data_IF_822628835915
#
_entry.id   IF_822628835915
#
_cell.length_a   1.000
_cell.length_b   1.000
_cell.length_c   1.000
_cell.angle_alpha   90.00
_cell.angle_beta   90.00
_cell.angle_gamma   90.00
#
_symmetry.space_group_name_H-M   'P 1'
#
loop_
_entity.id
_entity.type
_entity.pdbx_description
1 polymer ?
#
# COMPACT_ATOMS: atom_id res chain seq x y z
N UNK A 1 -70.73 42.28 -62.72
CA UNK A 1 -71.58 43.66 -62.80
C UNK A 1 -71.29 43.65 -64.27
N UNK A 2 -72.74 43.58 -64.10
CA UNK A 2 -73.24 43.55 -66.51
C UNK A 2 -72.76 44.71 -66.55
N UNK A 3 -72.36 44.99 -67.70
CA UNK A 3 -71.42 46.36 -68.31
C UNK A 3 -72.80 46.86 -68.92
N UNK A 4 -72.14 48.54 -68.53
CA UNK A 4 -73.42 49.55 -68.62
C UNK A 4 -74.15 49.56 -70.05
N UNK A 5 -73.08 49.31 -71.23
CA UNK A 5 -73.34 49.63 -72.09
C UNK A 5 -74.72 48.04 -72.74
N UNK A 6 -74.46 46.81 -71.87
CA UNK A 6 -75.69 45.98 -72.32
C UNK A 6 -76.72 46.35 -71.71
N UNK A 7 -76.81 47.06 -70.10
CA UNK A 7 -78.31 47.39 -69.96
C UNK A 7 -78.81 48.31 -70.56
N UNK A 8 -77.81 49.20 -71.47
CA UNK A 8 -78.25 50.46 -72.47
C UNK A 8 -78.91 49.81 -73.46
N UNK A 9 -78.55 48.46 -74.18
CA UNK A 9 -78.99 47.77 -75.50
C UNK A 9 -80.49 47.21 -74.85
N UNK A 10 -80.16 46.53 -73.52
CA UNK A 10 -81.25 46.16 -73.19
C UNK A 10 -83.03 47.27 -73.04
N UNK A 11 -82.21 48.33 -72.61
CA UNK A 11 -83.21 49.17 -72.39
C UNK A 11 -83.46 50.20 -73.63
N UNK A 12 -82.71 50.24 -74.67
CA UNK A 12 -83.34 50.50 -76.17
C UNK A 12 -84.01 49.97 -77.07
N UNK A 13 -83.88 48.03 -76.65
CA UNK A 13 -84.75 46.90 -76.99
C UNK A 13 -86.03 47.26 -76.80
N UNK A 14 -85.90 47.16 -75.35
CA UNK A 14 -87.35 47.87 -74.75
C UNK A 14 -88.60 48.71 -75.34
N UNK A 15 -87.35 49.98 -75.48
CA UNK A 15 -88.19 51.08 -75.74
C UNK A 15 -88.80 50.50 -77.17
N UNK A 16 -87.95 49.84 -78.30
CA UNK A 16 -88.09 49.66 -79.77
C UNK A 16 -89.64 48.67 -79.12
N UNK A 17 -89.56 48.29 -78.57
CA UNK A 17 -91.02 46.84 -78.74
C UNK A 17 -91.58 48.04 -78.31
N UNK A 18 -91.88 48.90 -77.29
CA UNK A 18 -92.79 49.72 -77.03
C UNK A 18 -93.59 50.74 -77.76
N UNK A 19 -92.89 51.13 -78.80
CA UNK A 19 -92.77 51.77 -79.86
C UNK A 19 -93.82 51.02 -81.27
N UNK A 20 -93.53 49.95 -80.93
CA UNK A 20 -94.08 49.15 -81.96
C UNK A 20 -95.26 48.68 -81.64
N UNK A 21 -95.57 48.66 -80.23
CA UNK A 21 -97.06 48.44 -79.61
C UNK A 21 -97.55 49.35 -79.80
N UNK A 22 -97.44 50.42 -79.64
CA UNK A 22 -98.07 51.70 -79.72
C UNK A 22 -98.54 52.18 -81.11
N UNK A 23 -97.65 51.30 -82.18
CA UNK A 23 -97.85 51.76 -83.46
C UNK A 23 -99.02 50.81 -84.16
N UNK A 24 -99.20 49.48 -83.61
CA UNK A 24 -100.00 48.68 -83.73
C UNK A 24 -101.73 48.42 -83.56
N UNK A 25 -101.76 49.75 -82.07
CA UNK A 25 -102.97 49.91 -81.35
C UNK A 25 -104.17 50.07 -81.86
N UNK A 26 -104.00 49.96 -83.65
CA UNK A 26 -105.30 50.56 -84.09
C UNK A 26 -106.29 49.18 -85.01
N UNK A 27 -105.50 48.51 -84.93
CA UNK A 27 -106.19 46.96 -85.74
C UNK A 27 -106.88 46.16 -85.87
N UNK A 28 -106.63 45.67 -84.57
CA UNK A 28 -107.28 44.11 -83.63
C UNK A 28 -107.81 44.23 -82.73
N UNK A 29 -108.75 43.54 -82.05
CA UNK A 29 -109.77 43.57 -80.86
C UNK A 29 -108.65 43.75 -79.33
N UNK A 30 -109.22 44.56 -78.76
CA UNK A 30 -108.74 44.07 -77.40
C UNK A 30 -107.95 43.07 -76.72
N UNK A 31 -109.16 42.18 -77.12
CA UNK A 31 -109.32 40.91 -76.19
C UNK A 31 -107.98 40.03 -76.65
N UNK A 32 -107.92 40.11 -77.92
CA UNK A 32 -106.48 38.84 -78.94
C UNK A 32 -105.48 39.37 -78.37
N UNK A 33 -105.06 40.59 -77.79
CA UNK A 33 -103.67 40.99 -78.23
C UNK A 33 -103.92 40.83 -77.01
N UNK A 34 -103.89 40.56 -75.86
CA UNK A 34 -103.64 40.94 -74.32
C UNK A 34 -103.63 39.20 -73.89
N UNK A 35 -104.43 38.68 -74.54
CA UNK A 35 -104.13 36.88 -74.52
C UNK A 35 -102.53 36.48 -75.33
N UNK A 36 -102.25 37.21 -76.26
CA UNK A 36 -101.35 36.80 -77.53
C UNK A 36 -100.00 37.01 -76.44
N UNK A 37 -100.84 38.15 -75.61
CA UNK A 37 -99.06 38.94 -74.28
C UNK A 37 -98.61 38.11 -73.59
N UNK A 38 -99.85 37.82 -72.87
CA UNK A 38 -99.94 37.04 -71.92
C UNK A 38 -99.49 35.63 -72.42
N UNK A 39 -99.81 34.96 -73.10
CA UNK A 39 -99.16 33.26 -73.61
C UNK A 39 -97.13 33.47 -74.30
N UNK A 40 -97.07 34.80 -74.52
CA UNK A 40 -95.98 34.66 -74.65
C UNK A 40 -94.98 35.61 -73.64
N UNK A 41 -95.58 35.83 -72.64
CA UNK A 41 -94.62 36.21 -71.15
C UNK A 41 -94.37 34.90 -70.32
N UNK A 42 -95.67 33.85 -70.17
CA UNK A 42 -95.56 33.05 -70.08
C UNK A 42 -94.42 31.91 -70.79
N UNK A 43 -94.76 31.69 -71.98
CA UNK A 43 -93.82 31.36 -72.89
C UNK A 43 -92.14 31.81 -72.12
N UNK A 44 -92.02 33.16 -72.20
CA UNK A 44 -90.45 33.38 -72.13
C UNK A 44 -90.00 33.31 -70.50
N UNK A 45 -90.66 33.12 -69.52
CA UNK A 45 -90.70 32.77 -68.35
C UNK A 45 -90.52 30.82 -68.69
N UNK A 46 -91.15 29.81 -69.08
CA UNK A 46 -91.05 28.54 -69.13
C UNK A 46 -90.12 28.44 -70.03
N UNK A 47 -89.36 28.95 -70.60
CA UNK A 47 -87.67 28.78 -71.13
C UNK A 47 -86.42 28.94 -70.16
N UNK A 48 -86.55 30.83 -69.95
CA UNK A 48 -85.40 30.88 -68.55
C UNK A 48 -85.63 29.90 -67.52
N UNK A 49 -86.89 28.97 -67.12
CA UNK A 49 -86.92 28.11 -65.94
C UNK A 49 -85.91 26.76 -66.70
N UNK A 50 -86.52 26.42 -67.57
CA UNK A 50 -85.86 25.15 -68.97
C UNK A 50 -84.51 25.16 -69.05
N UNK A 51 -83.60 26.65 -69.81
CA UNK A 51 -82.52 27.06 -69.37
C UNK A 51 -81.74 27.08 -68.64
N UNK A 52 -82.05 27.42 -67.28
CA UNK A 52 -81.68 27.82 -65.72
C UNK A 52 -81.64 25.92 -65.71
N UNK A 53 -83.38 25.41 -65.68
CA UNK A 53 -82.78 23.83 -64.90
C UNK A 53 -81.43 23.20 -66.38
N UNK A 54 -81.79 23.46 -67.47
CA UNK A 54 -80.23 22.44 -68.65
C UNK A 54 -78.96 23.31 -67.82
N UNK A 55 -78.67 24.13 -67.20
CA UNK A 55 -77.43 25.24 -67.14
C UNK A 55 -76.95 24.19 -65.72
N UNK A 56 -77.89 24.69 -64.82
CA UNK A 56 -77.54 23.90 -63.60
C UNK A 56 -77.47 22.87 -63.41
N UNK A 57 -77.44 21.66 -64.52
CA UNK A 57 -77.07 20.70 -64.67
C UNK A 57 -76.62 20.28 -65.68
N UNK A 58 -75.62 21.11 -66.23
CA UNK A 58 -75.03 21.01 -67.77
C UNK A 58 -74.07 19.74 -67.50
N UNK A 59 -73.53 18.93 -66.80
CA UNK A 59 -72.92 17.38 -66.71
C UNK A 59 -73.64 16.51 -67.36
N UNK A 60 -74.65 16.61 -67.31
CA UNK A 60 -75.70 15.50 -68.09
C UNK A 60 -75.74 15.92 -69.19
N UNK A 61 -75.40 17.11 -70.05
CA UNK A 61 -75.70 17.42 -71.53
C UNK A 61 -74.76 16.38 -72.41
N UNK A 62 -73.60 16.86 -72.08
CA UNK A 62 -72.72 15.51 -73.68
C UNK A 62 -73.16 14.32 -73.49
N UNK A 63 -72.84 13.65 -71.80
CA UNK A 63 -73.14 11.71 -72.18
C UNK A 63 -74.97 11.75 -72.49
N UNK A 64 -75.98 12.46 -72.59
CA UNK A 64 -77.33 11.96 -73.55
C UNK A 64 -76.94 12.64 -74.93
N UNK A 65 -76.54 13.60 -75.08
CA UNK A 65 -76.79 13.83 -76.57
C UNK A 65 -75.83 12.76 -77.20
N UNK A 66 -74.21 12.27 -76.38
CA UNK A 66 -73.39 11.27 -76.97
C UNK A 66 -73.82 9.75 -77.02
N UNK A 67 -75.49 9.62 -76.51
CA UNK A 67 -75.91 8.25 -76.57
C UNK A 67 -75.43 7.72 -75.22
N UNK A 68 -74.67 7.85 -74.42
CA UNK A 68 -73.82 7.19 -73.72
C UNK A 68 -74.54 7.12 -72.26
N UNK A 69 -75.30 8.38 -72.36
CA UNK A 69 -76.82 8.21 -71.09
C UNK A 69 -78.15 7.67 -71.44
N UNK A 70 -79.38 6.91 -71.68
CA UNK A 70 -80.63 7.72 -71.63
C UNK A 70 -81.40 8.47 -71.29
N UNK A 71 -82.60 9.06 -71.84
CA UNK A 71 -82.96 10.62 -71.22
C UNK A 71 -83.52 10.09 -69.92
N UNK A 72 -83.62 9.17 -69.51
CA UNK A 72 -84.43 8.84 -67.73
C UNK A 72 -84.00 7.61 -67.53
N UNK A 73 -82.24 7.94 -67.44
CA UNK A 73 -81.39 7.05 -66.82
C UNK A 73 -81.50 7.26 -65.43
N UNK A 74 -81.23 6.04 -64.78
CA UNK A 74 -81.27 6.53 -62.98
C UNK A 74 -80.07 7.32 -62.86
N UNK A 75 -78.67 7.80 -63.68
CA UNK A 75 -77.63 8.94 -63.77
C UNK A 75 -78.65 10.08 -64.01
N UNK A 76 -79.65 10.69 -63.94
CA UNK A 76 -79.78 12.16 -64.96
C UNK A 76 -81.18 12.28 -64.05
N UNK A 77 -80.84 13.68 -63.74
CA UNK A 77 -82.02 14.22 -63.00
C UNK A 77 -83.22 14.06 -63.84
N UNK A 78 -84.66 14.03 -63.24
CA UNK A 78 -86.12 14.38 -63.95
C UNK A 78 -86.23 15.21 -64.25
N UNK A 79 -85.43 16.30 -63.77
CA UNK A 79 -86.04 18.19 -64.10
C UNK A 79 -85.35 18.52 -65.31
N UNK A 80 -84.46 17.81 -65.38
CA UNK A 80 -83.21 17.99 -66.54
C UNK A 80 -83.91 17.30 -67.92
N UNK A 81 -84.22 16.12 -68.36
CA UNK A 81 -85.15 15.37 -69.19
C UNK A 81 -86.22 15.92 -69.07
N UNK A 82 -87.01 16.63 -68.71
CA UNK A 82 -88.53 16.99 -68.55
C UNK A 82 -88.09 18.46 -69.16
N UNK A 83 -87.22 19.43 -68.62
CA UNK A 83 -86.67 20.10 -69.10
C UNK A 83 -85.84 20.54 -70.58
N UNK A 84 -85.66 19.38 -71.20
CA UNK A 84 -85.12 19.18 -72.11
C UNK A 84 -86.16 18.60 -73.10
N UNK A 85 -87.27 18.01 -72.84
CA UNK A 85 -88.36 17.29 -73.59
C UNK A 85 -88.97 18.54 -73.76
N UNK A 86 -89.13 20.02 -73.00
CA UNK A 86 -90.22 20.63 -72.54
C UNK A 86 -89.78 21.38 -73.90
N UNK A 87 -88.56 22.49 -73.91
CA UNK A 87 -87.92 23.17 -74.56
C UNK A 87 -88.02 23.46 -76.04
N UNK A 88 -88.34 22.35 -76.64
CA UNK A 88 -88.34 21.75 -77.74
C UNK A 88 -89.82 21.60 -78.97
N UNK A 89 -90.86 21.77 -78.07
CA UNK A 89 -92.16 21.61 -78.34
C UNK A 89 -92.59 23.34 -78.17
N UNK A 90 -92.02 24.04 -77.29
CA UNK A 90 -91.63 25.19 -76.90
C UNK A 90 -91.17 25.97 -78.35
N UNK A 91 -89.67 25.78 -78.32
CA UNK A 91 -89.37 26.66 -79.10
C UNK A 91 -89.77 26.67 -81.07
N UNK A 92 -90.12 25.46 -81.35
CA UNK A 92 -91.34 24.89 -81.98
C UNK A 92 -92.77 25.66 -82.00
N UNK A 93 -93.38 25.67 -81.08
CA UNK A 93 -94.41 26.65 -80.81
C UNK A 93 -94.59 28.02 -81.32
N UNK A 94 -93.48 28.53 -80.98
CA UNK A 94 -92.72 29.84 -80.54
C UNK A 94 -92.34 30.21 -82.36
N UNK A 95 -91.43 29.33 -82.84
CA UNK A 95 -91.39 29.34 -83.87
C UNK A 95 -92.43 29.43 -85.19
N UNK A 96 -93.47 28.77 -84.43
CA UNK A 96 -95.01 28.61 -85.42
C UNK A 96 -95.81 29.84 -85.19
N UNK A 97 -95.57 30.31 -83.74
CA UNK A 97 -96.53 31.84 -83.64
C UNK A 97 -95.82 33.13 -84.37
N UNK A 98 -94.75 33.20 -84.16
CA UNK A 98 -93.39 34.27 -84.66
C UNK A 98 -93.91 34.12 -86.39
N UNK A 99 -94.30 32.80 -86.94
CA UNK A 99 -94.34 32.26 -88.07
C UNK A 99 -95.65 32.67 -88.67
N UNK A 100 -96.47 32.50 -87.78
CA UNK A 100 -98.08 32.41 -88.20
C UNK A 100 -98.32 33.94 -87.73
N UNK A 101 -97.46 35.44 -87.08
CA UNK A 101 -97.93 36.47 -86.82
C UNK A 101 -96.82 37.47 -87.91
N UNK A 102 -96.05 36.97 -88.31
CA UNK A 102 -94.97 38.11 -89.24
C UNK A 102 -94.85 37.60 -90.54
N UNK A 103 -96.00 37.78 -91.24
CA UNK A 103 -96.48 37.97 -92.43
C UNK A 103 -95.92 39.05 -93.78
N UNK A 104 -94.18 39.41 -93.02
CA UNK A 104 -93.95 40.53 -93.16
C UNK A 104 -92.45 40.14 -93.72
N UNK A 105 -91.91 40.44 -94.82
CA UNK A 105 -90.21 39.65 -95.27
C UNK A 105 -89.20 40.28 -94.57
N UNK A 106 -89.29 41.77 -93.60
CA UNK A 106 -88.02 42.90 -93.19
C UNK A 106 -88.20 42.13 -91.71
N UNK A 107 -88.87 41.91 -90.73
CA UNK A 107 -88.59 40.70 -89.10
C UNK A 107 -87.89 39.77 -89.65
N UNK A 108 -88.00 39.00 -90.68
CA UNK A 108 -86.81 37.80 -91.05
C UNK A 108 -85.72 38.11 -90.93
N UNK A 109 -85.21 39.17 -92.00
CA UNK A 109 -84.20 39.50 -91.84
C UNK A 109 -83.18 40.23 -90.21
N UNK A 110 -84.04 41.24 -89.93
CA UNK A 110 -83.55 41.58 -88.49
C UNK A 110 -83.23 40.32 -87.32
N UNK A 111 -84.23 39.38 -87.70
CA UNK A 111 -84.19 38.09 -86.87
C UNK A 111 -82.82 37.45 -87.25
N UNK A 112 -82.52 37.37 -88.31
CA UNK A 112 -81.65 36.26 -88.67
C UNK A 112 -80.45 37.01 -88.36
N UNK A 113 -80.29 38.40 -88.56
CA UNK A 113 -78.71 39.16 -88.55
C UNK A 113 -78.26 39.24 -86.42
N UNK A 114 -79.76 39.26 -85.75
CA UNK A 114 -79.22 39.33 -84.53
C UNK A 114 -79.06 37.77 -83.82
N UNK A 115 -79.63 37.32 -84.61
CA UNK A 115 -79.10 35.43 -84.17
C UNK A 115 -77.99 35.43 -84.65
N UNK A 116 -77.48 35.96 -85.50
CA UNK A 116 -76.08 35.42 -85.88
C UNK A 116 -74.85 36.59 -85.50
N UNK A 117 -75.40 37.53 -84.78
CA UNK A 117 -74.65 38.68 -83.73
C UNK A 117 -74.15 37.45 -82.56
N UNK A 118 -75.85 37.37 -81.95
CA UNK A 118 -75.70 36.46 -80.66
C UNK A 118 -75.16 34.93 -80.75
N UNK A 119 -75.11 34.23 -82.15
CA UNK A 119 -73.99 32.96 -82.20
C UNK A 119 -72.59 33.11 -82.42
N UNK A 120 -72.45 34.20 -82.87
CA UNK A 120 -70.89 34.69 -82.54
C UNK A 120 -70.34 35.15 -82.04
N UNK A 121 -71.09 35.89 -80.71
CA UNK A 121 -70.52 36.09 -79.36
C UNK A 121 -70.84 34.57 -78.67
N UNK A 122 -71.52 33.63 -78.45
CA UNK A 122 -71.70 32.58 -78.32
C UNK A 122 -70.58 31.71 -78.61
N UNK A 123 -69.83 31.85 -79.91
CA UNK A 123 -68.97 31.19 -79.96
C UNK A 123 -68.21 31.51 -79.75
N UNK A 124 -67.30 32.76 -79.33
CA UNK A 124 -66.17 33.60 -79.40
C UNK A 124 -66.14 33.45 -77.45
N UNK A 125 -67.62 32.95 -76.70
CA UNK A 125 -66.97 32.64 -75.33
C UNK A 125 -66.75 31.81 -75.63
N UNK A 126 -67.46 30.12 -76.00
CA UNK A 126 -67.09 28.86 -75.82
C UNK A 126 -65.48 28.95 -76.39
N UNK A 127 -65.00 29.56 -77.06
CA UNK A 127 -63.45 29.65 -77.62
C UNK A 127 -62.40 30.15 -76.29
N UNK A 128 -62.78 30.85 -75.97
CA UNK A 128 -62.19 31.50 -75.15
C UNK A 128 -62.33 30.67 -73.98
N UNK A 129 -63.77 30.22 -73.32
CA UNK A 129 -63.15 29.49 -72.13
C UNK A 129 -62.47 27.78 -72.90
N UNK A 130 -62.63 27.56 -73.81
CA UNK A 130 -61.81 26.09 -74.02
C UNK A 130 -60.12 26.51 -74.13
N UNK A 131 -60.05 27.35 -74.44
CA UNK A 131 -58.29 28.38 -74.47
C UNK A 131 -57.98 28.40 -72.90
N UNK A 132 -58.83 28.83 -71.89
CA UNK A 132 -59.14 28.98 -70.35
C UNK A 132 -58.54 27.86 -69.69
N UNK A 133 -59.89 26.31 -70.47
CA UNK A 133 -59.82 25.08 -69.59
C UNK A 133 -58.18 24.31 -70.11
N UNK A 134 -58.31 24.49 -71.43
CA UNK A 134 -56.54 23.66 -71.71
C UNK A 134 -55.45 24.65 -71.45
N UNK A 135 -55.24 25.83 -70.68
CA UNK A 135 -54.28 26.36 -70.07
C UNK A 135 -54.42 25.76 -68.54
N UNK A 136 -55.52 25.31 -68.17
CA UNK A 136 -55.64 25.52 -66.63
C UNK A 136 -55.03 23.34 -66.80
N UNK A 137 -55.39 22.90 -67.86
CA UNK A 137 -54.69 21.54 -67.67
C UNK A 137 -53.69 21.27 -68.09
N UNK A 138 -52.58 22.39 -68.98
CA UNK A 138 -51.55 22.51 -68.77
C UNK A 138 -50.89 22.87 -67.60
N UNK A 139 -51.34 23.55 -66.55
CA UNK A 139 -50.91 23.82 -65.58
C UNK A 139 -51.43 22.68 -64.13
N UNK A 140 -52.06 22.27 -64.37
CA UNK A 140 -52.09 20.80 -63.51
C UNK A 140 -51.35 19.83 -63.88
N UNK A 141 -51.00 19.59 -65.15
CA UNK A 141 -50.10 18.70 -65.73
C UNK A 141 -48.98 19.04 -65.18
N UNK A 142 -48.03 20.49 -65.29
CA UNK A 142 -46.96 20.78 -64.46
C UNK A 142 -47.20 20.37 -63.24
N UNK A 143 -47.93 20.86 -62.45
CA UNK A 143 -48.23 20.54 -60.90
C UNK A 143 -48.10 19.33 -60.58
N UNK A 144 -48.41 18.52 -61.02
CA UNK A 144 -48.32 16.87 -61.08
C UNK A 144 -47.24 16.72 -60.83
N UNK A 145 -46.27 16.71 -61.76
CA UNK A 145 -44.45 16.31 -62.42
C UNK A 145 -44.07 17.09 -61.19
N UNK A 146 -44.07 18.41 -60.91
CA UNK A 146 -43.79 19.08 -59.53
C UNK A 146 -43.77 18.38 -58.51
N UNK A 147 -45.06 17.61 -58.45
CA UNK A 147 -45.60 16.98 -57.07
C UNK A 147 -44.57 15.47 -57.05
N UNK A 148 -44.69 15.22 -57.98
CA UNK A 148 -43.96 13.57 -58.48
C UNK A 148 -42.20 13.77 -58.41
N UNK A 149 -41.54 14.71 -58.44
CA UNK A 149 -40.00 15.31 -58.08
C UNK A 149 -40.11 15.57 -56.86
N UNK A 150 -40.58 16.02 -55.93
CA UNK A 150 -41.21 16.37 -54.70
C UNK A 150 -41.19 14.90 -53.88
N UNK A 151 -41.68 14.01 -53.90
CA UNK A 151 -42.19 12.77 -53.62
C UNK A 151 -40.61 12.02 -53.51
N UNK A 152 -40.12 11.79 -55.22
CA UNK A 152 -38.69 11.20 -55.07
C UNK A 152 -37.62 11.74 -54.43
N UNK A 153 -37.54 13.24 -53.97
CA UNK A 153 -36.74 13.55 -53.11
C UNK A 153 -37.06 13.60 -51.62
N UNK A 154 -38.67 13.37 -51.46
CA UNK A 154 -38.06 13.06 -49.97
C UNK A 154 -37.90 11.94 -49.41
N UNK A 155 -38.48 10.93 -50.70
CA UNK A 155 -37.60 9.28 -50.31
C UNK A 155 -36.41 8.81 -50.54
N UNK A 156 -35.42 9.80 -51.57
CA UNK A 156 -34.26 9.94 -51.51
C UNK A 156 -33.79 10.23 -49.79
N UNK A 157 -34.19 11.29 -49.35
CA UNK A 157 -33.83 11.93 -48.52
C UNK A 157 -33.96 10.88 -47.02
N UNK A 158 -35.01 10.61 -47.31
CA UNK A 158 -35.27 9.30 -45.66
C UNK A 158 -34.65 8.55 -45.73
N UNK A 159 -34.06 7.49 -47.01
CA UNK A 159 -33.36 6.59 -47.35
C UNK A 159 -31.89 6.86 -46.77
N UNK A 160 -31.35 8.05 -47.05
CA UNK A 160 -29.73 8.98 -46.44
C UNK A 160 -30.39 8.73 -44.91
N UNK A 161 -31.23 9.66 -44.16
CA UNK A 161 -31.17 9.32 -43.28
C UNK A 161 -31.07 8.18 -42.57
N UNK A 162 -32.45 7.38 -42.87
CA UNK A 162 -32.19 6.18 -41.88
C UNK A 162 -30.57 5.06 -42.09
N UNK A 163 -29.79 5.18 -43.12
CA UNK A 163 -29.05 4.86 -43.23
C UNK A 163 -27.31 5.56 -42.55
N UNK A 164 -27.68 6.99 -42.50
CA UNK A 164 -27.10 7.37 -41.17
C UNK A 164 -26.94 7.27 -40.15
N UNK A 165 -28.63 7.23 -39.76
CA UNK A 165 -29.42 6.64 -38.19
C UNK A 165 -28.66 5.39 -37.92
N UNK A 166 -28.53 4.09 -38.33
CA UNK A 166 -27.97 3.42 -38.62
C UNK A 166 -26.29 3.16 -38.54
N UNK A 167 -26.04 3.63 -39.05
CA UNK A 167 -24.45 4.22 -38.76
C UNK A 167 -23.91 4.60 -38.03
N UNK A 168 -24.81 5.54 -37.14
CA UNK A 168 -24.66 5.71 -36.18
C UNK A 168 -24.48 4.83 -34.48
N UNK A 169 -25.75 4.25 -34.80
CA UNK A 169 -25.82 3.30 -33.60
C UNK A 169 -25.08 2.37 -33.59
N UNK A 170 -24.23 2.17 -35.08
CA UNK A 170 -23.24 1.09 -34.99
C UNK A 170 -22.27 1.24 -34.89
N UNK A 171 -21.65 2.78 -34.90
CA UNK A 171 -20.44 3.37 -33.92
C UNK A 171 -20.96 3.19 -32.55
N UNK A 172 -21.76 3.78 -31.72
CA UNK A 172 -22.25 3.64 -30.80
C UNK A 172 -21.98 2.64 -29.74
N UNK A 173 -22.37 1.69 -30.53
CA UNK A 173 -22.74 0.40 -30.14
C UNK A 173 -21.12 -0.34 -29.95
N UNK A 174 -20.52 0.02 -31.01
CA UNK A 174 -18.58 0.03 -31.15
C UNK A 174 -18.04 0.47 -29.83
N UNK A 175 -18.14 1.74 -29.76
CA UNK A 175 -17.69 2.92 -28.87
C UNK A 175 -17.66 2.20 -27.21
N UNK A 176 -19.38 1.24 -26.85
CA UNK A 176 -19.63 0.92 -25.71
C UNK A 176 -19.18 0.05 -25.48
N UNK A 177 -19.03 -0.83 -26.53
CA UNK A 177 -18.01 -2.17 -26.11
C UNK A 177 -16.90 -1.77 -25.95
N UNK A 178 -15.63 -1.19 -27.04
CA UNK A 178 -14.93 -0.28 -26.63
C UNK A 178 -14.25 0.31 -25.47
N UNK A 179 -15.44 1.01 -24.95
CA UNK A 179 -15.37 1.40 -23.58
C UNK A 179 -15.11 0.71 -22.24
N UNK A 180 -16.12 -0.63 -22.33
CA UNK A 180 -16.11 -1.86 -21.79
C UNK A 180 -15.13 -2.49 -21.77
N UNK A 181 -14.19 -2.57 -22.67
CA UNK A 181 -13.16 -3.19 -22.81
C UNK A 181 -12.46 -3.13 -22.60
N UNK A 182 -12.01 -1.39 -21.96
CA UNK A 182 -11.11 -0.47 -21.75
C UNK A 182 -10.92 -0.74 -20.09
N UNK A 183 -12.68 -0.32 -19.78
CA UNK A 183 -12.95 -0.14 -17.87
C UNK A 183 -12.41 -1.46 -17.58
N UNK A 184 -12.65 -2.71 -18.08
CA UNK A 184 -12.25 -4.08 -17.91
C UNK A 184 -11.13 -4.00 -17.57
N UNK A 185 -10.20 -3.81 -18.24
CA UNK A 185 -8.73 -3.47 -18.30
C UNK A 185 -8.17 -2.65 -17.56
N UNK A 186 -8.60 -1.83 -17.37
CA UNK A 186 -7.94 -0.95 -16.17
C UNK A 186 -8.51 -1.44 -14.67
N UNK A 187 -9.57 -2.23 -14.35
CA UNK A 187 -10.33 -2.66 -13.34
C UNK A 187 -9.24 -4.05 -12.86
N UNK A 188 -8.70 -4.72 -13.41
CA UNK A 188 -8.10 -5.81 -12.99
C UNK A 188 -6.08 -5.42 -13.42
N UNK A 189 -6.13 -4.22 -13.67
CA UNK A 189 -4.55 -3.39 -13.03
C UNK A 189 -4.74 -3.08 -11.85
N UNK A 190 -5.76 -2.45 -11.60
CA UNK A 190 -6.12 -1.93 -10.23
C UNK A 190 -6.28 -3.34 -9.45
N UNK A 191 -6.72 -4.35 -9.54
CA UNK A 191 -7.01 -5.10 -8.42
C UNK A 191 -5.67 -5.70 -8.23
N UNK A 192 -4.77 -5.78 -9.23
CA UNK A 192 -3.59 -6.54 -9.44
C UNK A 192 -2.14 -5.68 -8.51
N UNK A 193 -2.53 -4.20 -8.58
CA UNK A 193 -1.67 -3.63 -8.07
C UNK A 193 -2.42 -3.31 -6.59
N UNK A 194 -3.75 -3.43 -5.92
CA UNK A 194 -3.90 -3.35 -4.96
C UNK A 194 -3.25 -4.91 -3.94
N UNK A 195 -3.52 -5.90 -4.74
CA UNK A 195 -2.63 -7.30 -4.16
C UNK A 195 -1.66 -6.68 -4.10
N UNK A 196 -0.49 -6.43 -5.16
CA UNK A 196 0.98 -5.93 -4.80
C UNK A 196 1.02 -5.02 -3.26
N UNK A 197 0.34 -3.97 -3.29
CA UNK A 197 0.00 -3.19 -2.53
C UNK A 197 -0.03 -3.87 -0.95
N UNK A 198 -0.99 -4.76 -0.71
CA UNK A 198 -1.11 -5.30 0.48
C UNK A 198 0.21 -6.23 0.68
N UNK A 199 0.71 -7.12 -0.80
CA UNK A 199 1.64 -8.05 -0.27
C UNK A 199 3.02 -7.15 0.75
N UNK A 200 3.11 -5.79 -0.43
CA UNK A 200 4.32 -5.13 0.34
C UNK A 200 4.29 -4.95 1.81
N UNK A 201 2.95 -4.24 2.26
CA UNK A 201 2.62 -4.15 3.02
C UNK A 201 3.11 -4.97 4.19
N UNK A 202 2.55 -6.11 4.47
CA UNK A 202 2.79 -7.77 5.25
C UNK A 202 3.91 -7.53 5.17
N UNK A 203 5.22 -7.37 4.08
CA UNK A 203 6.30 -7.85 4.14
C UNK A 203 7.10 -6.49 5.11
N UNK A 204 6.61 -5.30 4.55
CA UNK A 204 7.24 -4.20 5.55
C UNK A 204 6.69 -4.89 6.74
N UNK A 205 5.98 -4.64 7.72
CA UNK A 205 5.44 -5.27 8.98
C UNK A 205 6.04 -6.45 9.67
N UNK A 206 6.36 -7.53 8.66
CA UNK A 206 6.99 -8.58 9.08
C UNK A 206 8.64 -7.92 9.30
N UNK A 207 9.57 -7.30 8.16
CA UNK A 207 10.48 -6.79 8.53
C UNK A 207 10.62 -5.76 9.87
N UNK A 208 9.78 -4.68 10.24
CA UNK A 208 9.40 -4.20 11.48
C UNK A 208 9.77 -5.35 12.92
N UNK A 209 8.81 -6.43 12.81
CA UNK A 209 8.98 -6.91 13.69
C UNK A 209 10.36 -7.68 14.11
N UNK A 210 10.55 -8.17 12.54
CA UNK A 210 11.80 -8.73 12.72
C UNK A 210 12.73 -7.73 12.97
N UNK A 211 13.13 -6.74 12.89
CA UNK A 211 14.00 -5.58 13.66
C UNK A 211 14.10 -5.60 14.99
N UNK A 212 13.14 -5.37 15.35
CA UNK A 212 12.95 -5.16 16.99
C UNK A 212 13.24 -6.23 17.59
N UNK A 213 12.98 -7.33 16.83
CA UNK A 213 13.33 -8.85 18.06
C UNK A 213 14.87 -8.86 18.01
N UNK A 214 15.72 -8.53 16.50
CA UNK A 214 16.93 -8.28 16.40
C UNK A 214 17.67 -7.57 17.82
N UNK A 215 16.96 -6.40 17.29
CA UNK A 215 17.72 -5.40 18.25
C UNK A 215 17.43 -5.62 19.96
N UNK A 216 16.01 -6.65 20.23
CA UNK A 216 16.50 -6.93 21.31
C UNK A 216 17.46 -8.21 21.83
N UNK A 217 17.77 -9.01 20.64
CA UNK A 217 18.54 -10.15 20.82
C UNK A 217 19.84 -9.47 21.14
N UNK A 218 20.24 -8.62 20.20
CA UNK A 218 21.86 -7.77 20.28
C UNK A 218 21.56 -7.02 21.50
N UNK A 219 20.97 -6.42 22.05
CA UNK A 219 20.61 -5.80 23.45
C UNK A 219 21.12 -6.82 24.53
N UNK A 220 20.23 -7.82 24.18
CA UNK A 220 20.64 -9.13 25.44
C UNK A 220 22.27 -9.69 25.24
N UNK A 221 22.82 -9.61 24.22
CA UNK A 221 23.83 -10.14 24.00
C UNK A 221 25.05 -9.47 24.50
N UNK A 222 24.62 -8.12 24.34
CA UNK A 222 25.98 -7.08 24.80
C UNK A 222 25.98 -6.71 26.16
N UNK A 223 24.51 -6.87 27.01
CA UNK A 223 24.76 -7.60 28.44
C UNK A 223 25.34 -8.30 28.95
N UNK A 224 25.34 -9.97 28.19
CA UNK A 224 25.93 -10.68 28.81
C UNK A 224 27.48 -10.70 28.71
N UNK A 225 27.73 -10.15 27.43
CA UNK A 225 29.22 -10.20 27.23
C UNK A 225 29.67 -8.90 28.18
N UNK A 226 28.81 -7.58 28.17
CA UNK A 226 29.47 -6.82 29.38
C UNK A 226 29.48 -7.68 30.96
N UNK A 227 28.51 -8.59 31.41
CA UNK A 227 28.59 -9.12 32.78
C UNK A 227 29.93 -10.36 32.63
N UNK A 228 29.96 -10.95 31.72
CA UNK A 228 31.13 -11.61 31.35
C UNK A 228 32.94 -10.88 31.49
N UNK A 229 33.00 -9.78 31.11
CA UNK A 229 34.04 -8.98 31.18
C UNK A 229 34.25 -8.39 32.47
N UNK A 230 33.11 -7.45 33.20
CA UNK A 230 33.37 -7.54 34.35
C UNK A 230 33.50 -8.44 35.33
N UNK A 231 33.38 -9.64 35.14
CA UNK A 231 33.53 -10.52 35.83
C UNK A 231 34.96 -10.85 35.69
N UNK A 232 35.56 -11.08 34.91
CA UNK A 232 37.24 -10.98 33.97
C UNK A 232 37.63 -10.30 35.15
N UNK A 233 37.28 -9.48 34.69
CA UNK A 233 38.12 -7.87 34.93
C UNK A 233 38.34 -7.93 36.51
N UNK A 234 37.17 -8.12 37.67
CA UNK A 234 37.25 -8.65 38.80
C UNK A 234 38.35 -9.68 39.42
N UNK A 235 37.83 -10.39 39.11
CA UNK A 235 39.12 -11.57 38.76
C UNK A 235 40.72 -11.26 38.48
N UNK A 236 40.71 -11.05 37.75
CA UNK A 236 42.22 -10.09 37.05
C UNK A 236 42.78 -8.90 38.74
N UNK A 237 41.79 -8.16 38.61
CA UNK A 237 42.04 -7.85 39.88
C UNK A 237 42.20 -7.78 41.30
N UNK A 238 41.84 -9.07 41.36
CA UNK A 238 42.03 -9.45 42.94
C UNK A 238 43.14 -10.75 42.63
N UNK A 239 43.85 -11.19 41.22
CA UNK A 239 45.03 -11.52 41.35
C UNK A 239 45.98 -10.26 41.31
N UNK A 240 45.65 -9.75 40.95
CA UNK A 240 46.83 -7.85 41.15
C UNK A 240 47.50 -7.51 42.21
N UNK A 241 46.31 -7.58 42.79
CA UNK A 241 46.13 -7.34 44.57
C UNK A 241 46.71 -8.43 45.43
N UNK A 242 46.53 -9.64 44.93
CA UNK A 242 47.05 -10.92 45.71
C UNK A 242 48.94 -10.48 44.84
N UNK A 243 48.90 -10.50 43.87
CA UNK A 243 50.99 -10.54 43.38
C UNK A 243 51.36 -9.49 44.26
N UNK A 244 50.59 -8.11 44.20
CA UNK A 244 51.24 -6.51 44.70
C UNK A 244 51.59 -7.09 46.24
N UNK A 245 50.70 -7.38 47.08
CA UNK A 245 51.06 -8.22 47.95
C UNK A 245 52.01 -8.92 48.63
N UNK A 246 51.92 -9.82 47.93
CA UNK A 246 53.03 -11.16 48.04
C UNK A 246 54.37 -10.63 47.45
N UNK A 247 54.26 -9.62 46.43
CA UNK A 247 55.96 -8.59 46.74
C UNK A 247 56.08 -8.13 47.78
N UNK A 248 54.74 -7.67 47.67
CA UNK A 248 55.56 -6.78 49.07
C UNK A 248 55.51 -7.27 50.32
N UNK A 249 55.29 -8.32 50.84
CA UNK A 249 55.89 -9.34 51.68
C UNK A 249 57.13 -10.45 51.61
N UNK A 250 56.99 -10.71 50.42
CA UNK A 250 58.61 -11.03 49.84
C UNK A 250 59.87 -10.27 49.93
N UNK A 251 59.86 -8.79 50.09
CA UNK A 251 60.50 -7.88 50.25
C UNK A 251 60.34 -7.43 51.63
N UNK A 252 59.68 -7.53 52.52
CA UNK A 252 59.69 -7.19 53.86
C UNK A 252 60.79 -8.71 54.42
N UNK A 253 61.17 -7.60 55.74
CA UNK A 253 61.91 -8.22 56.69
C UNK A 253 61.40 -9.55 57.59
N UNK A 254 61.79 -9.74 58.17
CA UNK A 254 61.07 -11.29 59.02
C UNK A 254 59.95 -11.47 59.07
N UNK A 255 59.02 -12.37 59.07
CA UNK A 255 57.58 -12.64 59.90
C UNK A 255 57.91 -12.36 61.57
N UNK A 256 57.05 -11.28 62.37
CA UNK A 256 56.59 -11.85 63.43
C UNK A 256 55.56 -12.36 63.94
N UNK A 257 55.25 -12.81 65.04
CA UNK A 257 54.30 -13.35 66.06
C UNK A 257 52.98 -12.37 66.17
N UNK A 258 53.49 -11.25 66.39
CA UNK A 258 52.28 -9.71 66.53
C UNK A 258 51.65 -9.57 65.58
N UNK A 259 52.60 -9.58 63.72
CA UNK A 259 51.92 -9.81 62.85
C UNK A 259 50.75 -10.24 62.59
N UNK A 260 50.94 -11.62 62.64
CA UNK A 260 50.07 -12.85 62.18
C UNK A 260 49.18 -13.02 63.24
N UNK A 261 49.30 -12.69 64.99
CA UNK A 261 48.25 -12.52 65.25
C UNK A 261 47.27 -10.89 65.11
N UNK A 262 47.62 -10.44 64.41
CA UNK A 262 46.99 -9.06 64.23
C UNK A 262 46.25 -9.32 63.05
N UNK A 263 46.82 -9.72 62.03
CA UNK A 263 45.97 -10.36 61.15
C UNK A 263 44.61 -11.55 61.27
N UNK A 264 44.90 -11.92 62.28
CA UNK A 264 43.84 -13.16 62.74
C UNK A 264 42.99 -12.25 63.22
N UNK A 265 43.64 -11.66 64.55
CA UNK A 265 42.14 -10.35 65.10
C UNK A 265 40.95 -9.89 64.49
N UNK A 266 42.22 -9.07 63.27
CA UNK A 266 41.40 -8.07 62.24
C UNK A 266 40.34 -9.17 61.63
N UNK A 267 40.45 -10.59 61.23
CA UNK A 267 39.58 -11.24 60.46
C UNK A 267 38.75 -11.57 61.77
N UNK A 268 38.95 -12.44 62.64
CA UNK A 268 38.20 -12.50 64.21
C UNK A 268 36.51 -11.83 64.03
N UNK A 269 37.50 -10.57 64.67
CA UNK A 269 36.55 -9.51 65.33
C UNK A 269 35.30 -8.68 63.73
N UNK A 270 35.82 -9.03 62.51
CA UNK A 270 34.73 -8.79 61.67
C UNK A 270 34.26 -9.84 61.55
N UNK A 271 34.41 -11.00 61.34
CA UNK A 271 33.47 -12.01 61.65
C UNK A 271 32.45 -12.05 62.70
N UNK A 272 33.05 -12.05 63.68
CA UNK A 272 31.86 -12.46 65.04
C UNK A 272 31.45 -11.02 65.44
N UNK A 273 31.15 -9.43 65.02
CA UNK A 273 30.55 -8.54 64.75
C UNK A 273 29.79 -8.55 64.01
N UNK A 274 29.15 -9.77 63.13
CA UNK A 274 28.72 -10.27 61.79
C UNK A 274 27.90 -11.50 61.80
N UNK A 275 27.09 -11.70 62.78
CA UNK A 275 26.35 -12.88 63.31
C UNK A 275 25.70 -13.38 61.91
N UNK A 276 25.19 -12.80 61.14
CA UNK A 276 24.59 -12.87 59.68
C UNK A 276 25.23 -13.96 58.94
N UNK A 277 27.11 -13.69 59.01
CA UNK A 277 27.87 -13.96 58.49
C UNK A 277 28.23 -15.45 58.85
N UNK A 278 27.67 -16.20 60.03
CA UNK A 278 27.82 -17.58 60.43
C UNK A 278 27.01 -18.75 59.34
N UNK A 279 25.98 -18.00 58.95
CA UNK A 279 25.26 -19.62 58.55
C UNK A 279 24.93 -19.28 56.70
N UNK A 280 25.37 -20.86 55.74
CA UNK A 280 25.39 -20.19 54.04
C UNK A 280 23.67 -20.25 54.42
N UNK A 281 23.16 -19.65 53.13
CA UNK A 281 21.58 -19.58 53.10
C UNK A 281 21.45 -20.92 52.38
N UNK A 282 22.19 -21.59 52.03
CA UNK A 282 21.51 -22.89 50.94
C UNK A 282 21.52 -24.01 51.60
N UNK A 283 22.87 -23.97 52.83
CA UNK A 283 23.48 -25.47 53.32
C UNK A 283 23.02 -25.19 55.04
N UNK A 284 22.12 -26.08 56.07
CA UNK A 284 22.25 -26.00 57.08
C UNK A 284 23.99 -25.72 58.00
N UNK A 285 24.67 -25.21 57.16
CA UNK A 285 26.02 -25.53 57.47
C UNK A 285 26.66 -23.89 57.77
N UNK A 286 27.81 -24.00 58.63
CA UNK A 286 28.38 -22.83 58.72
C UNK A 286 28.68 -22.24 57.76
N UNK A 287 29.19 -20.59 57.36
CA UNK A 287 29.86 -20.63 56.08
C UNK A 287 31.59 -20.33 56.49
N UNK A 288 32.10 -20.82 55.40
CA UNK A 288 33.34 -21.28 55.16
C UNK A 288 34.43 -20.07 55.77
N UNK A 289 33.88 -18.84 55.44
CA UNK A 289 34.91 -17.73 56.67
C UNK A 289 34.62 -17.99 57.92
N UNK A 290 33.35 -17.88 58.51
CA UNK A 290 32.97 -18.40 59.64
C UNK A 290 34.04 -19.72 60.47
N UNK A 291 34.04 -20.95 59.62
CA UNK A 291 34.63 -22.54 60.28
C UNK A 291 36.11 -21.56 60.35
N UNK A 292 36.57 -20.78 59.27
CA UNK A 292 38.04 -20.81 59.70
C UNK A 292 38.53 -19.87 60.56
N UNK A 293 37.26 -18.76 60.80
CA UNK A 293 37.68 -18.07 62.11
C UNK A 293 37.63 -18.23 63.53
N UNK A 294 36.55 -18.97 63.15
CA UNK A 294 36.38 -19.81 64.57
C UNK A 294 37.63 -20.95 65.01
N UNK A 295 38.26 -21.35 63.97
CA UNK A 295 39.29 -22.54 63.97
C UNK A 295 40.98 -21.57 64.61
N UNK A 296 40.79 -20.50 63.82
CA UNK A 296 42.44 -19.24 64.08
C UNK A 296 42.23 -18.83 65.73
N UNK A 297 40.79 -18.34 66.15
CA UNK A 297 40.33 -17.73 67.45
C UNK A 297 40.71 -18.80 68.56
N UNK A 298 40.47 -19.94 68.05
CA UNK A 298 41.11 -21.25 69.12
C UNK A 298 43.06 -21.05 69.15
N UNK A 299 43.01 -20.52 68.39
CA UNK A 299 44.66 -20.54 68.16
C UNK A 299 45.20 -19.15 68.55
N UNK A 300 44.44 -17.80 69.34
CA UNK A 300 44.93 -16.71 69.41
C UNK A 300 45.58 -16.86 71.17
N UNK A 301 44.77 -17.14 72.04
CA UNK A 301 45.20 -17.30 73.62
C UNK A 301 46.82 -18.68 73.34
N UNK A 302 46.85 -19.13 72.42
CA UNK A 302 48.18 -19.77 72.67
C UNK A 302 49.86 -18.81 71.77
N UNK A 303 48.97 -17.68 70.89
CA UNK A 303 50.00 -16.72 70.85
C UNK A 303 50.28 -15.58 71.98
N UNK A 304 49.23 -15.46 72.40
CA UNK A 304 49.43 -14.51 73.30
C UNK A 304 50.17 -14.51 75.07
N UNK A 305 50.61 -15.99 75.17
CA UNK A 305 51.25 -15.79 75.95
C UNK A 305 52.89 -15.66 75.77
N UNK A 306 53.24 -14.07 77.42
CA UNK A 306 54.66 -13.83 77.37
C UNK A 306 55.85 -14.16 77.13
N UNK A 307 55.75 -15.62 77.77
CA UNK A 307 57.11 -16.31 77.91
C UNK A 307 56.80 -17.26 76.50
N UNK A 308 56.97 -17.71 75.44
CA UNK A 308 56.90 -18.44 74.61
C UNK A 308 58.37 -19.09 74.26
N UNK A 309 58.11 -20.35 75.16
CA UNK A 309 59.54 -21.10 74.03
C UNK A 309 59.65 -21.05 72.11
N UNK A 310 60.63 -21.38 71.72
CA UNK A 310 60.70 -21.34 70.28
C UNK A 310 59.77 -22.57 69.55
N UNK A 311 59.64 -23.46 70.33
CA UNK A 311 59.24 -24.89 70.29
C UNK A 311 57.55 -24.24 70.15
N UNK A 312 57.38 -23.63 71.24
CA UNK A 312 55.86 -22.75 71.42
C UNK A 312 55.38 -22.48 69.97
N UNK A 313 56.10 -21.65 69.75
CA UNK A 313 55.91 -20.34 68.79
C UNK A 313 56.16 -21.44 67.42
N UNK A 314 56.63 -22.21 67.00
CA UNK A 314 56.84 -23.55 65.80
C UNK A 314 55.01 -23.90 66.49
N UNK A 315 54.92 -24.92 67.01
CA UNK A 315 53.36 -25.25 67.16
C UNK A 315 52.40 -24.46 67.01
N UNK A 316 52.30 -23.15 67.53
CA UNK A 316 51.22 -22.48 67.30
C UNK A 316 51.51 -22.01 65.80
N UNK A 317 52.58 -21.87 65.00
CA UNK A 317 52.46 -21.37 63.02
C UNK A 317 52.27 -22.45 62.28
N UNK A 318 52.35 -23.63 62.92
CA UNK A 318 51.93 -25.02 62.15
C UNK A 318 50.33 -25.11 62.52
N UNK A 319 49.89 -25.02 63.91
CA UNK A 319 48.61 -24.89 64.34
C UNK A 319 47.84 -23.89 63.03
N UNK A 320 48.40 -22.90 62.70
CA UNK A 320 47.98 -21.79 61.55
C UNK A 320 47.35 -22.17 60.16
N UNK A 321 48.40 -23.14 59.62
CA UNK A 321 48.99 -23.53 58.47
C UNK A 321 48.59 -24.93 58.75
N UNK A 322 48.18 -25.73 59.15
CA UNK A 322 46.78 -26.88 59.42
C UNK A 322 45.57 -26.82 59.35
N UNK A 323 45.14 -25.16 60.10
CA UNK A 323 43.90 -24.91 59.78
C UNK A 323 43.84 -24.13 58.26
N UNK A 324 44.61 -23.37 57.91
CA UNK A 324 44.46 -22.99 56.70
C UNK A 324 44.22 -24.10 55.33
N UNK A 325 45.05 -25.11 55.67
CA UNK A 325 45.31 -26.24 54.74
C UNK A 325 43.93 -26.75 54.15
N UNK A 326 43.24 -26.89 55.48
CA UNK A 326 42.36 -27.76 55.16
C UNK A 326 41.31 -26.89 53.87
N UNK A 327 41.68 -25.72 54.00
CA UNK A 327 40.47 -25.16 52.30
C UNK A 327 41.10 -24.85 51.31
N UNK A 328 40.38 -24.45 50.55
CA UNK A 328 40.90 -24.45 48.93
C UNK A 328 40.99 -22.83 48.63
N UNK A 329 41.85 -22.22 48.58
CA UNK A 329 41.97 -20.81 48.42
C UNK A 329 41.62 -20.16 47.39
N UNK A 330 41.79 -20.71 46.21
CA UNK A 330 41.80 -20.81 44.74
C UNK A 330 40.59 -20.24 44.49
N UNK A 331 39.22 -20.30 45.22
CA UNK A 331 37.87 -20.50 44.53
C UNK A 331 37.27 -19.89 45.79
N UNK A 332 36.38 -18.75 45.70
CA UNK A 332 35.64 -18.06 46.15
C UNK A 332 33.98 -18.36 45.47
N UNK A 333 32.87 -18.81 46.00
CA UNK A 333 31.91 -19.41 45.46
C UNK A 333 30.69 -18.40 45.85
N UNK A 334 29.63 -18.22 44.81
CA UNK A 334 28.48 -17.22 45.03
C UNK A 334 28.24 -18.03 46.62
N UNK A 335 27.97 -19.20 47.19
CA UNK A 335 27.68 -19.84 48.07
C UNK A 335 28.28 -19.27 49.20
N UNK A 336 29.84 -19.17 49.53
CA UNK A 336 30.73 -18.12 50.28
C UNK A 336 30.25 -16.85 50.40
N UNK A 337 29.80 -16.19 49.37
CA UNK A 337 29.02 -14.90 49.50
C UNK A 337 27.58 -14.89 49.48
N UNK A 338 26.81 -15.26 49.76
CA UNK A 338 25.47 -15.66 50.16
C UNK A 338 24.92 -15.41 51.37
N UNK A 339 26.11 -15.17 52.64
CA UNK A 339 25.63 -14.81 53.90
C UNK A 339 25.81 -13.12 53.54
N UNK A 340 26.27 -12.44 53.10
CA UNK A 340 26.76 -10.99 53.29
C UNK A 340 25.00 -10.33 52.69
N UNK A 341 25.38 -8.96 53.54
CA UNK A 341 24.30 -8.07 53.15
C UNK A 341 24.70 -6.65 51.63
N UNK A 342 25.56 -6.32 51.77
CA UNK A 342 25.65 -5.49 50.95
C UNK A 342 27.24 -5.55 49.89
N UNK A 343 27.77 -4.97 49.07
CA UNK A 343 28.46 -5.46 48.31
C UNK A 343 29.88 -5.23 49.01
N UNK A 344 29.94 -4.43 50.02
CA UNK A 344 31.18 -3.99 50.94
C UNK A 344 31.71 -4.93 51.75
N UNK A 345 30.72 -6.29 52.68
CA UNK A 345 30.51 -7.24 52.91
C UNK A 345 31.17 -7.76 52.15
N UNK A 346 31.04 -8.58 50.85
CA UNK A 346 30.77 -8.90 49.79
C UNK A 346 32.35 -9.24 49.10
N UNK A 347 33.12 -7.96 49.33
CA UNK A 347 33.92 -7.87 49.06
C UNK A 347 35.25 -7.98 49.94
N UNK A 348 34.72 -7.67 51.33
CA UNK A 348 35.70 -8.31 52.15
C UNK A 348 35.70 -9.65 52.33
N UNK A 349 34.90 -10.20 52.06
CA UNK A 349 34.80 -11.41 52.06
C UNK A 349 35.71 -12.25 51.16
N UNK A 350 35.86 -11.39 49.94
CA UNK A 350 36.29 -12.13 49.01
C UNK A 350 37.65 -12.12 49.26
N UNK A 351 37.62 -10.48 49.55
CA UNK A 351 39.33 -10.34 50.07
C UNK A 351 39.90 -11.21 51.02
N UNK A 352 39.81 -11.28 51.96
CA UNK A 352 39.85 -12.03 53.22
C UNK A 352 39.84 -13.94 52.85
N UNK A 353 39.26 -14.79 51.72
CA UNK A 353 39.44 -15.85 51.20
C UNK A 353 40.35 -16.23 50.12
N UNK A 354 40.32 -14.72 49.51
CA UNK A 354 41.27 -14.58 47.98
C UNK A 354 42.94 -14.52 48.38
N UNK A 355 42.92 -13.35 49.32
CA UNK A 355 44.17 -12.68 49.72
C UNK A 355 44.36 -13.01 50.79
N UNK A 356 44.20 -12.38 52.50
CA UNK A 356 44.72 -12.24 53.00
C UNK A 356 44.78 -13.72 54.36
N UNK A 357 43.76 -14.89 54.07
CA UNK A 357 44.38 -15.79 54.74
C UNK A 357 45.43 -16.62 53.79
N UNK A 358 45.34 -16.74 52.28
CA UNK A 358 46.89 -17.28 51.71
C UNK A 358 47.75 -16.14 51.97
N UNK A 359 47.86 -14.85 52.63
CA UNK A 359 49.06 -14.72 53.03
C UNK A 359 49.60 -14.23 54.24
N UNK A 360 48.43 -14.63 55.30
CA UNK A 360 48.54 -15.29 56.51
C UNK A 360 49.11 -16.55 56.50
N UNK A 361 48.70 -17.74 55.89
CA UNK A 361 49.38 -19.06 55.76
C UNK A 361 50.85 -18.45 55.31
N UNK A 362 51.59 -17.79 54.14
CA UNK A 362 52.48 -17.38 53.91
C UNK A 362 53.54 -17.02 55.48
N UNK A 363 52.93 -15.94 55.77
CA UNK A 363 53.77 -15.20 57.06
C UNK A 363 53.49 -16.65 58.22
N UNK A 364 52.77 -17.12 58.41
CA UNK A 364 53.34 -18.57 59.54
C UNK A 364 54.35 -19.52 58.98
N UNK A 365 54.06 -19.51 57.83
CA UNK A 365 55.40 -20.39 57.20
C UNK A 365 56.90 -20.10 57.15
N UNK A 366 57.15 -18.75 57.08
CA UNK A 366 57.92 -17.74 57.05
C UNK A 366 58.84 -18.30 58.41
N UNK A 367 57.18 -17.64 59.53
CA UNK A 367 57.60 -17.43 61.06
C UNK A 367 58.35 -18.79 61.54
N UNK A 368 58.18 -19.88 60.87
CA UNK A 368 58.34 -21.35 61.18
C UNK A 368 60.13 -21.56 60.67
N UNK A 369 59.77 -20.96 58.95
CA UNK A 369 61.07 -21.00 58.98
C UNK A 369 62.58 -20.03 59.39
N UNK A 370 61.50 -18.90 60.18
CA UNK A 370 62.63 -17.97 60.88
C UNK A 370 63.33 -18.83 62.10
N UNK A 371 61.95 -18.75 62.46
CA UNK A 371 62.72 -19.83 64.09
C UNK A 371 63.85 -21.00 63.75
N UNK A 372 62.81 -21.76 62.92
CA UNK A 372 64.34 -22.88 62.69
C UNK A 372 65.09 -22.38 62.39
N UNK A 373 65.40 -21.22 61.90
CA UNK A 373 66.74 -20.83 61.32
C UNK A 373 67.54 -20.46 62.51
N UNK A 374 66.82 -19.78 63.59
CA UNK A 374 67.32 -19.10 64.49
C UNK A 374 68.03 -20.42 65.97
N UNK A 375 67.35 -21.56 65.92
CA UNK A 375 67.50 -22.74 66.32
C UNK A 375 68.83 -22.88 65.66
N UNK A 376 68.57 -23.33 64.97
CA UNK A 376 69.95 -23.88 64.34
C UNK A 376 71.04 -23.25 63.87
N UNK A 377 71.04 -21.47 63.94
CA UNK A 377 71.93 -20.78 64.23
C UNK A 377 72.54 -20.99 66.27
N UNK A 378 72.00 -20.89 66.49
CA UNK A 378 72.37 -21.18 67.87
C UNK A 378 73.03 -22.62 68.37
N UNK A 379 72.13 -23.42 67.70
CA UNK A 379 72.93 -24.67 67.79
C UNK A 379 74.39 -24.62 67.23
N UNK A 380 74.40 -24.39 66.11
CA UNK A 380 75.72 -24.15 65.24
C UNK A 380 76.72 -23.00 65.95
N UNK A 381 76.31 -22.02 66.68
CA UNK A 381 77.36 -21.68 67.58
C UNK A 381 77.28 -21.56 68.60
N UNK A 382 76.48 -22.99 69.29
CA UNK A 382 76.81 -23.72 70.57
C UNK A 382 77.64 -24.69 70.22
N UNK A 383 77.63 -25.56 69.08
CA UNK A 383 78.58 -26.54 68.81
C UNK A 383 80.15 -25.93 68.62
N UNK A 384 80.76 -24.77 67.94
CA UNK A 384 81.36 -23.39 67.25
C UNK A 384 82.16 -23.68 68.72
N UNK A 385 81.30 -22.86 70.07
CA UNK A 385 81.60 -22.83 71.76
C UNK A 385 82.14 -23.48 71.92
N UNK A 386 81.35 -24.92 72.20
CA UNK A 386 82.03 -26.34 72.91
C UNK A 386 83.17 -26.60 71.69
N UNK A 387 83.14 -26.85 70.68
CA UNK A 387 84.85 -26.78 70.30
C UNK A 387 85.70 -26.11 70.09
N UNK A 388 85.36 -24.49 70.16
CA UNK A 388 86.67 -23.48 70.69
C UNK A 388 87.06 -24.24 72.45
N UNK A 389 86.44 -24.69 73.04
CA UNK A 389 86.21 -24.93 74.25
C UNK A 389 87.10 -25.54 74.33
N UNK A 390 86.90 -26.96 74.51
CA UNK A 390 87.92 -28.25 74.04
C UNK A 390 89.00 -28.09 73.35
N UNK A 391 89.54 -26.95 72.58
CA UNK A 391 90.59 -26.66 71.87
C UNK A 391 91.16 -25.60 73.27
N UNK A 392 90.84 -24.96 73.87
CA UNK A 392 91.27 -24.13 74.93
C UNK A 392 91.55 -25.07 76.38
N UNK A 393 90.99 -26.01 76.41
CA UNK A 393 91.02 -26.94 77.86
C UNK A 393 92.00 -27.91 77.05
N UNK A 394 92.25 -28.24 75.99
CA UNK A 394 93.92 -29.12 75.95
C UNK A 394 95.29 -28.39 75.94
N UNK A 395 94.68 -26.81 76.12
CA UNK A 395 96.24 -25.73 76.28
C UNK A 395 96.62 -26.12 77.59
N UNK A 396 97.34 -26.92 78.50
CA UNK A 396 97.89 -26.52 79.72
C UNK A 396 99.09 -25.72 79.19
N UNK A 397 99.33 -24.28 79.94
CA UNK A 397 100.63 -23.17 80.00
C UNK A 397 101.55 -24.16 80.24
N UNK A 398 102.24 -24.27 79.53
CA UNK A 398 103.57 -24.82 78.90
C UNK A 398 104.39 -24.79 78.21
N UNK A 399 105.48 -23.87 78.51
CA UNK A 399 106.54 -23.29 77.82
C UNK A 399 106.81 -23.55 76.08
N UNK A 400 106.04 -22.28 75.18
CA UNK A 400 107.28 -22.06 74.23
C UNK A 400 107.27 -23.28 73.37
N UNK A 401 107.22 -21.91 71.81
CA UNK A 401 108.47 -22.83 70.60
C UNK A 401 107.30 -23.27 69.48
N UNK A 402 106.59 -22.23 68.65
CA UNK A 402 107.00 -22.29 66.88
C UNK A 402 105.99 -23.12 65.96
N UNK A 403 104.98 -22.92 65.55
CA UNK A 403 104.45 -22.66 64.33
C UNK A 403 104.47 -24.28 63.90
N UNK A 404 102.88 -25.00 63.98
CA UNK A 404 102.01 -25.88 63.32
C UNK A 404 100.68 -25.36 63.29
N UNK A 405 100.25 -24.58 62.11
CA UNK A 405 98.85 -25.06 61.38
C UNK A 405 98.53 -26.24 61.72
N UNK A 406 97.96 -26.94 62.77
CA UNK A 406 97.18 -28.24 62.77
C UNK A 406 95.94 -27.45 62.95
N UNK A 407 95.31 -28.08 61.70
CA UNK A 407 93.72 -27.66 61.58
C UNK A 407 92.99 -28.53 62.67
N UNK A 408 91.88 -28.04 63.30
CA UNK A 408 91.23 -28.58 64.28
C UNK A 408 90.54 -30.48 63.01
N UNK A 409 90.91 -30.62 62.06
CA UNK A 409 90.31 -31.83 61.52
C UNK A 409 90.04 -33.06 62.47
N UNK A 410 90.89 -33.30 63.80
CA UNK A 410 90.79 -34.31 63.91
C UNK A 410 90.73 -34.15 65.57
N UNK A 411 90.12 -33.64 65.94
CA UNK A 411 89.18 -33.65 67.06
C UNK A 411 87.65 -33.87 66.87
N UNK A 412 87.01 -33.63 65.58
CA UNK A 412 85.95 -33.88 65.19
C UNK A 412 85.66 -35.41 64.57
N UNK A 413 86.76 -35.78 64.21
CA UNK A 413 86.96 -37.78 64.16
C UNK A 413 86.60 -38.54 64.80
N UNK A 414 87.31 -37.94 66.29
CA UNK A 414 86.72 -39.14 67.43
C UNK A 414 85.34 -39.24 68.13
N UNK A 415 84.63 -38.30 67.82
CA UNK A 415 83.36 -38.28 68.20
C UNK A 415 82.01 -38.61 67.24
N UNK A 416 82.59 -38.83 65.88
CA UNK A 416 81.82 -38.83 65.06
C UNK A 416 82.03 -40.89 64.63
N UNK A 417 82.98 -41.20 65.04
CA UNK A 417 83.70 -42.67 64.75
C UNK A 417 82.86 -43.47 66.14
N UNK A 418 82.08 -43.36 67.04
CA UNK A 418 80.93 -43.66 67.69
C UNK A 418 79.40 -43.94 67.89
N UNK A 419 79.44 -42.76 66.41
CA UNK A 419 77.55 -42.83 66.06
C UNK A 419 77.74 -42.99 64.60
N UNK A 420 77.56 -44.24 63.62
CA UNK A 420 77.97 -44.60 62.49
C UNK A 420 77.21 -43.76 61.39
N UNK A 421 77.36 -43.24 60.76
CA UNK A 421 76.78 -42.16 60.17
C UNK A 421 77.54 -43.52 57.88
N UNK A 422 76.29 -43.63 57.71
CA UNK A 422 76.63 -44.03 56.23
C UNK A 422 75.67 -42.89 55.14
N UNK A 423 76.48 -41.89 54.99
CA UNK A 423 75.83 -40.83 53.95
C UNK A 423 75.75 -41.30 52.95
N UNK A 424 74.84 -40.89 52.05
CA UNK A 424 75.02 -40.68 50.44
C UNK A 424 74.95 -38.93 50.47
N UNK A 425 75.61 -37.98 49.60
CA UNK A 425 75.28 -36.50 49.40
C UNK A 425 75.92 -36.33 48.50
N UNK A 426 75.70 -35.89 47.14
CA UNK A 426 75.75 -35.19 46.36
C UNK A 426 75.21 -33.82 45.70
N UNK A 427 75.59 -32.65 45.94
CA UNK A 427 75.63 -31.44 45.30
C UNK A 427 74.92 -30.80 44.98
N UNK A 428 74.30 -29.48 46.21
CA UNK A 428 73.70 -28.76 45.61
C UNK A 428 74.79 -28.16 44.33
N UNK A 429 73.90 -27.55 42.75
CA UNK A 429 74.33 -27.26 42.08
C UNK A 429 73.26 -25.61 41.79
N UNK A 430 74.08 -24.94 42.46
CA UNK A 430 73.81 -22.90 41.56
C UNK A 430 73.75 -22.95 40.12
N UNK A 431 72.45 -23.08 39.80
CA UNK A 431 72.09 -22.53 38.31
C UNK A 431 71.49 -21.50 38.02
N UNK A 432 71.38 -19.95 38.00
CA UNK A 432 70.86 -19.43 37.31
C UNK A 432 70.57 -19.53 36.21
N UNK A 433 69.46 -19.61 35.53
CA UNK A 433 68.88 -19.28 34.33
C UNK A 433 67.43 -19.18 33.85
N UNK A 434 67.36 -17.74 33.53
CA UNK A 434 66.39 -17.50 33.00
C UNK A 434 65.75 -17.94 31.94
N UNK A 435 64.59 -18.42 31.98
CA UNK A 435 63.76 -18.99 30.64
C UNK A 435 62.02 -18.38 30.70
N UNK A 436 61.47 -17.39 30.47
CA UNK A 436 60.39 -17.61 30.08
C UNK A 436 59.97 -18.97 29.03
N UNK A 437 59.09 -19.66 29.21
CA UNK A 437 58.21 -20.06 28.59
C UNK A 437 56.74 -19.40 27.51
N UNK A 438 56.97 -18.59 26.87
CA UNK A 438 56.02 -18.10 25.60
C UNK A 438 55.95 -19.84 24.94
N UNK A 439 54.49 -20.33 25.76
CA UNK A 439 53.26 -20.69 24.35
C UNK A 439 53.20 -19.56 23.42
N UNK A 440 54.02 -19.04 22.11
CA UNK A 440 53.45 -18.92 20.86
C UNK A 440 53.22 -19.80 19.97
N UNK A 441 52.17 -20.23 19.88
CA UNK A 441 52.01 -21.29 18.53
C UNK A 441 52.11 -20.18 17.33
N UNK A 442 53.14 -20.12 16.75
CA UNK A 442 52.96 -19.39 15.67
C UNK A 442 52.71 -20.60 14.25
N UNK A 443 51.58 -20.66 13.98
CA UNK A 443 51.63 -21.00 12.61
C UNK A 443 52.55 -20.02 11.53
N UNK A 444 53.27 -20.36 11.06
CA UNK A 444 54.09 -19.96 10.11
C UNK A 444 53.54 -20.07 8.20
N UNK A 445 53.32 -19.12 7.87
CA UNK A 445 52.40 -20.02 6.67
C UNK A 445 53.87 -20.06 5.21
N UNK A 446 53.11 -20.48 4.19
CA UNK A 446 53.27 -20.54 3.26
C UNK A 446 52.14 -20.27 1.93
N UNK A 447 51.81 -18.98 1.25
CA UNK A 447 50.73 -19.12 0.14
C UNK A 447 51.70 -20.01 -1.04
N UNK A 448 51.12 -20.38 -2.23
CA UNK A 448 50.56 -18.93 -3.01
C UNK A 448 49.53 -19.82 -3.84
N UNK A 449 48.41 -18.73 -5.09
CA UNK A 449 47.95 -19.18 -6.27
C UNK A 449 46.65 -19.81 -6.07
N UNK A 450 46.08 -19.29 -7.00
CA UNK A 450 45.53 -18.32 -8.34
C UNK A 450 43.78 -17.78 -8.05
N UNK A 451 43.94 -16.99 -8.71
CA UNK A 451 42.85 -16.49 -9.64
C UNK A 451 42.06 -16.95 -10.29
N UNK A 452 40.54 -16.83 -9.77
CA UNK A 452 39.67 -16.13 -11.48
C UNK A 452 38.83 -15.27 -10.68
N UNK A 453 38.55 -14.44 -11.07
CA UNK A 453 37.40 -13.03 -11.37
C UNK A 453 36.66 -13.98 -12.15
N UNK A 454 35.49 -14.13 -11.97
CA UNK A 454 34.37 -13.91 -12.92
C UNK A 454 33.42 -13.12 -12.94
N UNK A 455 33.62 -11.61 -13.58
CA UNK A 455 32.17 -10.68 -13.45
C UNK A 455 31.56 -11.55 -14.92
N UNK A 456 30.18 -11.94 -14.86
CA UNK A 456 29.24 -11.65 -15.96
C UNK A 456 28.47 -10.79 -15.87
N UNK A 457 28.75 -10.20 -16.68
CA UNK A 457 27.58 -8.63 -18.02
C UNK A 457 26.49 -9.75 -18.35
N UNK A 458 25.05 -9.51 -18.24
CA UNK A 458 24.18 -10.05 -18.47
C UNK A 458 23.26 -8.88 -19.38
N UNK A 459 23.73 -8.09 -20.14
CA UNK A 459 22.76 -7.01 -21.14
C UNK A 459 23.29 -7.53 -22.31
N UNK A 460 21.83 -8.65 -22.96
CA UNK A 460 21.82 -8.44 -24.89
C UNK A 460 20.08 -8.78 -24.78
N UNK A 461 20.42 -7.67 -25.65
CA UNK A 461 18.88 -7.79 -26.50
C UNK A 461 18.78 -8.50 -27.43
N UNK A 462 17.33 -9.33 -27.09
CA UNK A 462 16.39 -9.38 -28.50
C UNK A 462 14.77 -9.14 -27.89
#
# INVERSE_FOLDING_TARGET
MLDGDKARLIGRTISEYDELYKRSKGSFSVRENVLLDVFLYMFLIMNICCIVILNNHSSSFIPVFSGKLGLFSKGVPLCFSIALIAIVPITILFLVLLYRKYKVQSVKHNLVDKGVVFAKHLADYVRDLDINSRRIESVIASLHRELDILITKQNELSEICERRVEGFDRQFRQLTEDTKIAITGLATRFANNDGQIQELSSRLQKLCVDSKSSAKATSDYVAGISDVAKRQLERCNDQVALFKRLYNHLTAETSSVEKVQGMIKKCVDYVESKPHLKKSKRFLCNSKVWNICCSLKDLLPKGEQEDTSEESILNWAQGIVKVLDKYKFSECSEEDLSPCKDDGERNFVRSTLLIDLPMMQIDALRLIVNVRQDIFKKACTAAQGFAENIISDTCFPGDSVAGSSRSVSTVAENIVSDTGLLGDSVAMSSKSMSTVSLHTADTDGNPPSEADDDYLSSEVIV
#
